data_IF_608010141693
#
_entry.id   IF_608010141693
#
_cell.length_a   1.000
_cell.length_b   1.000
_cell.length_c   1.000
_cell.angle_alpha   90.00
_cell.angle_beta   90.00
_cell.angle_gamma   90.00
#
_symmetry.space_group_name_H-M   'P 1'
#
loop_
_entity.id
_entity.type
_entity.pdbx_description
1 polymer ?
#
# COMPACT_ATOMS: atom_id res chain seq x y z
N UNK A 1 -8.52 6.75 28.65
CA UNK A 1 -8.69 5.13 28.87
C UNK A 1 -8.63 4.92 27.32
N UNK A 2 -7.67 5.16 26.45
CA UNK A 2 -6.84 4.27 25.59
C UNK A 2 -8.04 3.52 24.30
N UNK A 3 -7.86 3.91 23.05
CA UNK A 3 -7.95 3.79 21.81
C UNK A 3 -8.88 2.28 22.06
N UNK A 4 -9.77 2.08 21.11
CA UNK A 4 -10.97 1.31 20.64
C UNK A 4 -9.61 1.21 19.19
N UNK A 5 -8.66 0.76 19.31
CA UNK A 5 -8.00 0.16 18.29
C UNK A 5 -8.63 -1.38 17.70
N UNK A 6 -9.04 -0.69 16.69
CA UNK A 6 -9.64 -2.20 15.84
C UNK A 6 -9.48 -3.52 16.96
N UNK A 7 -10.36 -4.55 16.60
CA UNK A 7 -10.85 -5.27 16.55
C UNK A 7 -9.72 -6.29 15.86
N UNK A 8 -9.32 -6.85 16.37
CA UNK A 8 -7.87 -7.49 15.60
C UNK A 8 -8.92 -8.47 13.86
N UNK A 9 -9.85 -8.83 14.26
CA UNK A 9 -11.22 -9.30 13.29
C UNK A 9 -11.18 -8.38 11.95
N UNK A 10 -11.69 -6.96 12.55
CA UNK A 10 -12.02 -5.88 11.52
C UNK A 10 -10.90 -5.55 10.43
N UNK A 11 -9.61 -5.82 11.20
CA UNK A 11 -7.86 -4.73 10.70
C UNK A 11 -8.05 -5.93 9.46
N UNK A 12 -7.73 -7.00 10.05
CA UNK A 12 -7.14 -8.30 8.97
C UNK A 12 -8.53 -8.31 7.90
N UNK A 13 -9.70 -8.28 7.91
CA UNK A 13 -10.68 -8.42 7.11
C UNK A 13 -10.14 -7.12 6.00
N UNK A 14 -10.27 -5.78 6.32
CA UNK A 14 -10.04 -4.54 5.54
C UNK A 14 -8.66 -4.71 4.51
N UNK A 15 -7.30 -5.28 5.75
CA UNK A 15 -6.14 -5.21 4.98
C UNK A 15 -6.73 -6.53 3.66
N UNK A 16 -7.21 -7.41 4.18
CA UNK A 16 -7.22 -9.08 3.14
C UNK A 16 -8.37 -8.20 2.01
N UNK A 17 -9.20 -7.28 2.18
CA UNK A 17 -9.81 -6.81 0.79
C UNK A 17 -9.12 -5.95 -0.44
N UNK A 18 -7.82 -4.96 0.92
CA UNK A 18 -6.85 -4.01 -0.43
C UNK A 18 -6.25 -4.63 -0.89
N UNK A 19 -5.63 -5.85 -0.60
CA UNK A 19 -4.12 -6.85 -1.26
C UNK A 19 -5.23 -7.42 -2.14
N UNK A 20 -6.47 -7.98 -2.22
CA UNK A 20 -7.03 -8.81 -3.17
C UNK A 20 -7.23 -7.88 -4.54
N UNK A 21 -8.22 -6.41 -4.28
CA UNK A 21 -8.25 -5.83 -4.66
C UNK A 21 -7.00 -5.33 -5.75
N UNK A 22 -5.90 -4.68 -4.92
CA UNK A 22 -4.67 -4.78 -5.65
C UNK A 22 -4.29 -5.88 -6.66
N UNK A 23 -3.56 -7.13 -5.84
CA UNK A 23 -3.51 -7.79 -6.56
C UNK A 23 -4.30 -8.08 -7.85
N UNK A 24 -5.63 -8.03 -7.60
CA UNK A 24 -7.03 -8.35 -9.33
C UNK A 24 -6.70 -7.25 -10.27
N UNK A 25 -5.97 -6.33 -9.40
CA UNK A 25 -5.76 -5.00 -10.28
C UNK A 25 -4.46 -5.08 -11.31
N UNK A 26 -4.04 -5.52 -10.70
CA UNK A 26 -2.58 -5.78 -11.09
C UNK A 26 -1.82 -6.86 -12.13
N UNK A 27 -3.33 -7.67 -11.87
CA UNK A 27 -3.45 -8.88 -12.67
C UNK A 27 -4.01 -8.88 -13.93
N UNK A 28 -4.73 -7.79 -14.38
CA UNK A 28 -5.49 -7.20 -15.14
C UNK A 28 -4.80 -6.11 -16.00
N UNK A 29 -4.83 -6.58 -17.38
CA UNK A 29 -4.24 -5.79 -18.11
C UNK A 29 -4.89 -4.23 -18.83
N UNK A 30 -6.53 -4.70 -18.93
CA UNK A 30 -7.21 -3.98 -19.12
C UNK A 30 -7.60 -2.85 -17.42
N UNK A 31 -7.39 -3.36 -16.37
CA UNK A 31 -8.12 -2.53 -15.48
C UNK A 31 -6.61 -1.24 -14.93
N UNK A 32 -5.10 -2.22 -15.21
CA UNK A 32 -4.00 -1.42 -15.53
C UNK A 32 -3.90 0.33 -16.59
N UNK A 33 -4.59 -0.28 -17.75
CA UNK A 33 -4.27 0.77 -18.56
C UNK A 33 -5.40 1.53 -18.13
N UNK A 34 -6.48 1.05 -17.60
CA UNK A 34 -7.75 2.12 -16.98
C UNK A 34 -7.05 3.19 -16.07
N UNK A 35 -6.50 2.62 -15.11
CA UNK A 35 -5.53 3.34 -14.53
C UNK A 35 -4.49 3.70 -14.92
N UNK A 36 -4.20 3.93 -16.08
CA UNK A 36 -2.80 4.67 -16.30
C UNK A 36 -1.35 4.59 -15.57
N UNK A 37 -1.59 2.65 -15.19
CA UNK A 37 0.18 2.27 -14.51
C UNK A 37 0.78 2.12 -15.71
N UNK A 38 0.82 2.28 -16.51
CA UNK A 38 1.68 2.38 -17.82
C UNK A 38 2.82 3.96 -17.12
N UNK A 39 3.69 4.29 -17.54
CA UNK A 39 4.37 4.94 -17.22
C UNK A 39 4.70 6.05 -15.62
N UNK A 40 3.78 5.46 -14.79
CA UNK A 40 3.53 5.54 -13.06
C UNK A 40 4.86 5.73 -12.25
N UNK A 41 5.47 4.39 -12.73
CA UNK A 41 7.16 4.35 -11.96
C UNK A 41 8.53 5.14 -12.79
N UNK A 42 8.06 5.99 -13.80
CA UNK A 42 9.33 6.03 -14.49
C UNK A 42 10.32 7.12 -14.10
N UNK A 43 9.97 7.98 -12.62
CA UNK A 43 10.84 8.77 -11.84
C UNK A 43 10.97 8.53 -10.55
N UNK A 44 9.86 7.55 -10.19
CA UNK A 44 9.31 7.43 -8.54
C UNK A 44 10.14 6.42 -7.96
N UNK A 45 10.58 5.20 -8.47
CA UNK A 45 11.45 4.21 -8.10
C UNK A 45 12.98 4.79 -7.56
N UNK A 46 13.37 4.40 -6.40
CA UNK A 46 14.48 4.21 -5.79
C UNK A 46 14.84 2.85 -5.68
N UNK A 47 15.94 2.87 -5.66
CA UNK A 47 17.28 1.52 -5.99
C UNK A 47 16.96 0.67 -4.62
N UNK A 48 16.30 0.93 -3.41
CA UNK A 48 15.77 0.51 -2.45
C UNK A 48 14.60 -0.50 -2.55
N UNK A 49 13.75 -0.05 -3.76
CA UNK A 49 12.71 -1.09 -4.17
C UNK A 49 13.30 -2.51 -4.44
N UNK A 50 14.17 -1.97 -5.06
CA UNK A 50 14.75 -3.67 -5.96
C UNK A 50 15.43 -4.19 -5.06
N UNK A 51 15.93 -3.84 -3.72
CA UNK A 51 16.77 -4.60 -2.55
C UNK A 51 15.39 -5.67 -2.11
N UNK A 52 14.49 -4.81 -1.58
CA UNK A 52 13.12 -5.50 -0.66
C UNK A 52 11.92 -5.18 -1.40
N UNK A 53 11.34 -5.76 -2.40
CA UNK A 53 10.36 -4.84 -3.21
C UNK A 53 9.23 -5.44 -2.87
N UNK A 54 9.13 -6.60 -1.48
CA UNK A 54 7.84 -6.95 -1.16
C UNK A 54 7.64 -6.06 0.24
N UNK A 55 8.87 -5.69 0.95
CA UNK A 55 8.65 -4.50 1.94
C UNK A 55 8.12 -3.30 1.76
N UNK A 56 8.81 -2.88 0.50
CA UNK A 56 8.45 -1.83 -0.04
C UNK A 56 6.64 -1.63 -0.40
N UNK A 57 6.52 -2.47 -0.94
CA UNK A 57 4.42 -2.64 -1.39
C UNK A 57 3.98 -2.73 -0.18
N UNK A 58 4.69 -3.47 0.64
CA UNK A 58 3.99 -3.73 2.66
C UNK A 58 3.29 -2.44 3.18
N UNK A 59 4.85 -1.67 2.86
CA UNK A 59 4.82 -0.06 3.94
C UNK A 59 3.98 0.68 3.36
N UNK A 60 3.92 0.85 1.80
CA UNK A 60 3.43 1.65 1.03
C UNK A 60 1.45 1.63 1.26
N UNK A 61 1.28 -0.23 1.41
CA UNK A 61 -0.12 -0.10 1.46
C UNK A 61 -0.25 -0.10 3.15
N UNK A 62 0.56 -0.20 4.04
CA UNK A 62 0.18 -0.09 5.29
C UNK A 62 0.07 1.39 5.43
N UNK A 63 0.61 2.70 5.24
CA UNK A 63 0.76 4.08 5.23
C UNK A 63 -0.61 4.40 4.95
N UNK A 64 -0.91 3.90 3.22
CA UNK A 64 -1.76 4.40 2.65
C UNK A 64 -3.30 4.26 3.70
N UNK A 65 -3.28 3.01 4.24
CA UNK A 65 -4.24 2.70 5.24
C UNK A 65 -4.59 3.58 6.67
N UNK A 66 -3.07 3.59 7.15
CA UNK A 66 -3.38 4.15 8.41
C UNK A 66 -3.53 6.08 8.35
N UNK A 67 -3.36 6.39 7.15
CA UNK A 67 -3.47 7.65 6.92
C UNK A 67 -5.18 8.07 6.16
N UNK A 68 -6.13 6.69 5.84
CA UNK A 68 -7.14 6.85 5.34
C UNK A 68 -7.92 6.82 6.93
N UNK A 69 -7.43 6.23 7.99
CA UNK A 69 -8.03 6.14 9.71
C UNK A 69 -8.01 7.76 10.22
N UNK A 70 -6.74 8.31 10.09
CA UNK A 70 -6.67 9.28 10.40
C UNK A 70 -7.34 11.04 9.69
N UNK A 71 -7.46 10.34 8.78
CA UNK A 71 -8.50 11.15 7.59
C UNK A 71 -9.99 11.47 8.45
N UNK A 72 -10.19 10.18 8.99
CA UNK A 72 -11.38 10.24 9.88
C UNK A 72 -11.88 10.67 11.21
N UNK A 73 -10.52 10.81 11.72
CA UNK A 73 -10.29 11.40 13.20
C UNK A 73 -10.31 13.10 12.92
N UNK A 74 -9.51 13.75 12.34
CA UNK A 74 -9.22 15.26 12.05
C UNK A 74 -9.98 16.11 11.21
N UNK A 75 -11.18 16.10 11.24
CA UNK A 75 -12.02 17.10 10.66
C UNK A 75 -12.45 18.54 11.40
N UNK A 76 -11.18 18.73 12.31
CA UNK A 76 -10.80 19.92 13.17
C UNK A 76 -9.38 20.40 13.16
N UNK A 77 -8.67 21.40 12.84
CA UNK A 77 -7.48 22.01 13.13
C UNK A 77 -5.98 21.99 12.09
N UNK A 78 -6.36 23.15 11.05
CA UNK A 78 -5.22 23.81 10.69
C UNK A 78 -4.06 23.74 10.24
N UNK A 79 -3.85 24.33 9.27
CA UNK A 79 -2.55 24.11 8.03
C UNK A 79 -1.43 24.44 9.18
N UNK A 80 -0.34 23.50 9.24
CA UNK A 80 1.03 23.88 8.89
C UNK A 80 1.43 22.56 9.64
N UNK A 81 2.10 21.98 8.65
CA UNK A 81 3.55 21.04 8.48
C UNK A 81 4.43 20.55 7.22
N UNK A 82 5.08 21.58 6.54
CA UNK A 82 6.15 21.07 5.54
C UNK A 82 7.31 20.56 6.02
N UNK A 83 6.73 18.92 6.72
CA UNK A 83 7.58 18.06 7.37
C UNK A 83 7.24 16.54 6.81
N UNK A 84 7.36 16.08 5.68
CA UNK A 84 7.94 14.53 5.19
C UNK A 84 6.81 14.65 3.67
N UNK A 85 7.96 14.19 2.35
CA UNK A 85 7.71 13.69 1.67
C UNK A 85 6.66 12.40 1.72
N UNK A 86 5.71 11.95 2.40
CA UNK A 86 5.23 11.08 2.82
C UNK A 86 3.54 11.01 2.36
N UNK A 87 2.97 11.63 1.09
CA UNK A 87 1.81 11.06 1.11
C UNK A 87 1.47 9.84 0.60
N UNK A 88 0.55 9.22 1.22
CA UNK A 88 -0.42 7.55 0.63
C UNK A 88 0.07 7.68 -1.06
N UNK A 89 0.51 6.46 -0.92
CA UNK A 89 0.91 5.96 -2.29
C UNK A 89 -0.45 5.83 -3.07
N UNK A 90 -0.65 6.79 -4.55
CA UNK A 90 -1.71 6.44 -5.33
C UNK A 90 -2.22 4.87 -5.42
N UNK A 91 -3.36 4.65 -5.64
CA UNK A 91 -4.13 3.14 -6.10
C UNK A 91 -2.86 2.68 -7.65
N UNK A 92 -2.73 3.63 -8.20
CA UNK A 92 -1.96 3.61 -9.46
C UNK A 92 -0.53 3.18 -9.60
N UNK A 93 0.33 3.99 -8.43
CA UNK A 93 1.72 4.20 -7.70
C UNK A 93 1.34 2.38 -6.98
N UNK A 94 1.00 1.82 -6.18
CA UNK A 94 0.46 0.66 -5.67
C UNK A 94 0.55 -0.59 -6.70
N UNK A 95 -0.29 -0.12 -7.75
CA UNK A 95 -0.46 -1.59 -8.46
C UNK A 95 0.54 -1.82 -9.45
N UNK A 96 1.24 -0.26 -9.82
CA UNK A 96 2.51 -0.20 -10.98
C UNK A 96 3.41 -0.84 -9.71
N UNK A 97 3.97 -0.91 -8.43
CA UNK A 97 4.72 -1.53 -7.77
C UNK A 97 4.95 -3.00 -8.24
N UNK A 98 3.32 -3.26 -7.66
CA UNK A 98 3.00 -4.90 -7.61
C UNK A 98 3.09 -5.74 -8.89
N UNK A 99 2.76 -4.55 -10.29
CA UNK A 99 3.78 -5.39 -11.88
C UNK A 99 4.96 -4.80 -11.94
N UNK A 100 5.59 -4.28 -11.29
CA UNK A 100 6.72 -4.30 -11.30
C UNK A 100 7.48 -5.73 -10.66
N UNK A 101 7.30 -5.72 -9.15
CA UNK A 101 7.86 -6.91 -8.67
C UNK A 101 7.80 -8.11 -9.36
N UNK A 102 6.62 -8.34 -10.11
CA UNK A 102 6.62 -9.82 -11.27
C UNK A 102 7.50 -9.39 -12.13
N UNK A 103 7.72 -8.55 -12.22
CA UNK A 103 8.50 -8.08 -13.53
C UNK A 103 10.70 -8.86 -12.99
N UNK A 104 10.88 -8.28 -11.85
CA UNK A 104 12.11 -8.45 -11.10
C UNK A 104 12.31 -9.69 -9.88
N UNK A 105 10.90 -10.52 -10.07
CA UNK A 105 10.84 -11.88 -9.51
C UNK A 105 10.55 -12.93 -10.57
N UNK A 106 10.21 -12.15 -11.45
CA UNK A 106 9.50 -13.21 -12.49
C UNK A 106 8.20 -13.79 -12.11
N UNK A 107 8.29 -13.94 -11.01
CA UNK A 107 6.78 -14.83 -10.54
C UNK A 107 5.68 -13.31 -9.85
N UNK A 108 4.10 -13.83 -10.02
CA UNK A 108 3.11 -12.76 -9.46
C UNK A 108 3.38 -12.89 -7.54
N UNK A 109 3.40 -11.52 -7.18
CA UNK A 109 2.71 -11.41 -5.61
C UNK A 109 1.69 -12.42 -5.27
N UNK A 110 2.14 -13.33 -4.22
CA UNK A 110 0.95 -14.13 -3.83
C UNK A 110 -0.72 -12.81 -3.31
N UNK A 111 -1.32 -13.18 -2.77
CA UNK A 111 -2.66 -12.41 -1.89
C UNK A 111 -2.03 -12.31 -0.19
N UNK A 112 -1.89 -13.74 -0.25
CA UNK A 112 -1.24 -14.28 1.01
C UNK A 112 -0.07 -13.57 1.46
N UNK A 113 0.88 -14.06 0.78
CA UNK A 113 2.31 -13.29 0.82
C UNK A 113 2.38 -11.60 0.99
N UNK A 114 1.74 -10.65 0.24
CA UNK A 114 1.31 -9.03 0.80
C UNK A 114 0.49 -9.05 1.92
N UNK A 115 -0.37 -9.78 1.90
CA UNK A 115 -1.01 -9.79 3.26
C UNK A 115 -0.36 -10.25 4.48
N UNK A 116 0.77 -10.99 4.49
CA UNK A 116 0.89 -11.08 5.53
C UNK A 116 1.95 -10.35 6.00
N UNK A 117 2.82 -9.64 5.07
CA UNK A 117 3.78 -8.65 4.70
C UNK A 117 2.83 -7.23 5.25
N UNK A 118 2.00 -7.00 4.87
CA UNK A 118 1.13 -5.75 5.37
C UNK A 118 0.86 -5.77 6.81
N UNK A 119 0.38 -7.00 7.77
CA UNK A 119 0.23 -7.19 8.66
C UNK A 119 1.06 -6.78 9.21
N UNK A 120 2.38 -7.17 8.94
CA UNK A 120 3.82 -6.99 9.81
C UNK A 120 4.10 -5.93 10.33
N UNK A 121 3.74 -4.75 8.83
CA UNK A 121 3.89 -2.97 9.12
C UNK A 121 2.92 -2.94 9.92
N UNK A 122 1.99 -3.16 9.79
CA UNK A 122 0.27 -2.44 10.85
C UNK A 122 0.64 -3.09 12.46
N UNK A 123 1.40 -3.87 12.63
CA UNK A 123 1.48 -4.61 13.98
C UNK A 123 2.82 -4.22 14.86
N UNK A 124 3.64 -3.99 13.54
CA UNK A 124 5.36 -3.85 14.52
C UNK A 124 5.36 -2.22 14.60
N UNK A 125 4.94 -1.49 13.81
CA UNK A 125 4.97 0.21 14.45
C UNK A 125 3.58 0.00 15.46
N UNK A 126 3.25 -0.32 16.46
CA UNK A 126 1.77 -0.53 17.15
C UNK A 126 2.39 -0.18 18.31
#
# INVERSE_FOLDING_TARGET
MTKDRWEDEDLEAQVRQVVQGVVRLANSDEASRILGVDGTLEDEIEIGFVTEPLQWIANEIASALRQADSEEEDEDEDEDDESAASGSASLSTVVALVRLYRVLTGAPLGERELMDAVMEYLQDEG
#
